data_IF_297483864142
#
_entry.id   IF_297483864142
#
_cell.length_a   1.000
_cell.length_b   1.000
_cell.length_c   1.000
_cell.angle_alpha   90.00
_cell.angle_beta   90.00
_cell.angle_gamma   90.00
#
_symmetry.space_group_name_H-M   'P 1'
#
loop_
_entity.id
_entity.type
_entity.pdbx_description
1 polymer ?
#
# COMPACT_ATOMS: atom_id res chain seq x y z
N UNK A 1 -1.43 31.42 14.20
CA UNK A 1 -0.10 31.36 13.59
C UNK A 1 1.30 30.25 13.68
N UNK A 2 1.24 29.07 13.36
CA UNK A 2 2.28 28.44 13.82
C UNK A 2 2.80 27.96 15.28
N UNK A 3 3.30 27.31 15.57
CA UNK A 3 3.71 26.13 16.00
C UNK A 3 4.19 25.03 16.09
N UNK A 4 4.58 24.13 15.37
CA UNK A 4 4.59 22.56 14.90
C UNK A 4 5.11 21.97 15.74
N UNK A 5 4.73 21.44 16.54
CA UNK A 5 5.57 20.94 17.94
C UNK A 5 6.11 19.59 17.13
N UNK A 6 7.50 19.40 16.99
CA UNK A 6 7.66 17.99 16.33
C UNK A 6 8.28 17.88 18.26
N UNK A 7 8.21 16.38 18.16
CA UNK A 7 8.76 15.61 19.19
C UNK A 7 8.36 14.26 19.40
N UNK A 8 8.91 13.27 18.99
CA UNK A 8 9.96 12.59 19.09
C UNK A 8 10.48 11.44 17.78
N UNK A 9 11.25 11.85 16.70
CA UNK A 9 11.63 10.57 15.91
C UNK A 9 13.14 10.47 15.91
N UNK A 10 13.36 9.23 16.84
CA UNK A 10 14.58 9.06 17.11
C UNK A 10 15.83 9.39 15.77
N UNK A 11 16.69 10.09 16.24
CA UNK A 11 18.33 10.52 15.40
C UNK A 11 18.58 9.45 15.23
N UNK A 12 18.99 8.86 13.68
CA UNK A 12 19.53 8.11 13.51
C UNK A 12 19.28 6.35 12.59
N UNK A 13 18.20 6.27 12.38
CA UNK A 13 17.33 5.53 11.25
C UNK A 13 17.10 6.22 10.03
N UNK A 14 17.50 6.05 8.85
CA UNK A 14 16.81 6.51 7.43
C UNK A 14 15.51 6.29 7.72
N UNK A 15 14.35 7.30 7.73
CA UNK A 15 13.47 6.78 7.74
C UNK A 15 12.75 7.15 5.89
N UNK A 16 13.38 5.95 5.75
CA UNK A 16 12.53 5.73 4.43
C UNK A 16 10.90 5.82 4.30
N UNK A 17 10.54 7.57 3.97
CA UNK A 17 9.72 7.85 3.96
C UNK A 17 8.29 7.33 3.26
N UNK A 18 7.70 6.49 3.54
CA UNK A 18 6.66 5.62 2.64
C UNK A 18 5.80 6.32 2.09
N UNK A 19 5.59 7.16 1.46
CA UNK A 19 4.53 7.61 1.36
C UNK A 19 3.26 6.86 0.26
N UNK A 20 1.92 7.28 0.68
CA UNK A 20 0.68 6.07 0.24
C UNK A 20 -0.13 6.98 -0.66
N UNK A 21 -0.27 6.64 -1.88
CA UNK A 21 -1.69 6.79 -2.82
C UNK A 21 -2.87 6.23 -2.50
N UNK A 22 -3.61 7.26 -2.21
CA UNK A 22 -5.03 6.53 -1.66
C UNK A 22 -5.66 5.98 -3.24
N UNK A 23 -6.67 5.15 -3.41
CA UNK A 23 -7.28 4.50 -4.53
C UNK A 23 -8.88 4.18 -3.91
N UNK A 24 -9.62 5.12 -4.14
CA UNK A 24 -10.81 4.97 -3.45
C UNK A 24 -11.70 4.07 -4.27
N UNK A 25 -12.92 3.50 -3.29
CA UNK A 25 -13.97 2.83 -4.22
C UNK A 25 -12.92 1.31 -4.52
N UNK A 26 -12.21 1.00 -3.88
CA UNK A 26 -11.32 -0.04 -3.99
C UNK A 26 -10.62 -1.20 -2.61
N UNK A 27 -10.45 -2.62 -2.67
CA UNK A 27 -10.36 -3.21 -1.85
C UNK A 27 -9.32 -4.27 -2.38
N UNK A 28 -8.75 -4.74 -1.47
CA UNK A 28 -7.37 -5.62 -1.78
C UNK A 28 -7.63 -7.13 -0.71
N UNK A 29 -7.77 -8.18 -1.58
CA UNK A 29 -8.10 -9.32 -0.73
C UNK A 29 -7.24 -10.16 -0.57
N UNK A 30 -6.39 -9.60 0.55
CA UNK A 30 -4.95 -10.71 0.96
C UNK A 30 -4.70 -11.07 2.00
N UNK A 31 -4.10 -11.46 3.16
CA UNK A 31 -3.48 -12.22 4.22
C UNK A 31 -3.17 -10.82 5.07
N UNK A 32 -4.50 -10.63 6.27
CA UNK A 32 -4.38 -9.56 7.14
C UNK A 32 -3.44 -9.76 8.28
N UNK A 33 -2.59 -8.29 8.63
CA UNK A 33 -1.77 -8.45 9.33
C UNK A 33 -2.28 -7.95 10.61
N UNK A 34 -3.06 -6.83 10.34
CA UNK A 34 -3.94 -6.40 11.41
C UNK A 34 -4.92 -5.60 11.26
N UNK A 35 -5.68 -5.71 12.38
CA UNK A 35 -7.57 -5.10 12.17
C UNK A 35 -7.73 -4.20 13.16
N UNK A 36 -7.74 -2.89 12.74
CA UNK A 36 -7.96 -1.99 13.80
C UNK A 36 -9.10 -1.05 14.12
N UNK A 37 -9.63 -0.03 14.49
CA UNK A 37 -10.59 0.58 14.69
C UNK A 37 -10.34 2.30 15.10
N UNK A 38 -10.76 2.82 14.01
CA UNK A 38 -9.78 4.55 14.70
C UNK A 38 -11.08 5.63 13.86
N UNK A 39 -10.43 6.44 14.70
CA UNK A 39 -11.22 7.98 14.30
C UNK A 39 -10.24 8.55 13.40
N UNK A 40 -9.24 8.55 13.25
CA UNK A 40 -8.18 9.19 12.64
C UNK A 40 -7.38 8.08 11.62
N UNK A 41 -7.24 8.52 10.03
CA UNK A 41 -6.34 8.12 9.18
C UNK A 41 -5.61 8.09 9.23
N UNK A 42 -4.70 8.94 9.81
CA UNK A 42 -3.55 8.85 9.90
C UNK A 42 -2.55 7.72 11.19
N UNK A 43 -3.53 7.36 12.50
CA UNK A 43 -3.15 6.42 12.61
C UNK A 43 -2.79 4.83 11.90
N UNK A 44 -3.68 4.72 11.19
CA UNK A 44 -3.62 3.24 10.15
C UNK A 44 -2.38 3.54 9.40
N UNK A 45 -1.67 4.38 9.13
CA UNK A 45 -0.74 4.56 7.96
C UNK A 45 0.55 4.74 9.23
N UNK A 46 0.12 5.20 10.05
CA UNK A 46 1.63 4.60 11.21
C UNK A 46 1.61 3.18 11.42
N UNK A 47 0.31 2.50 11.75
CA UNK A 47 0.61 1.32 12.44
C UNK A 47 1.06 0.31 11.11
N UNK A 48 0.73 0.40 9.75
CA UNK A 48 1.38 -0.09 8.59
C UNK A 48 2.80 0.49 8.63
N UNK A 49 3.25 1.69 8.53
CA UNK A 49 4.82 1.68 8.55
C UNK A 49 5.34 1.49 9.57
N UNK A 50 5.35 0.98 10.82
CA UNK A 50 5.86 0.64 11.86
C UNK A 50 5.71 -1.05 11.59
N UNK A 51 5.11 -1.75 10.85
CA UNK A 51 4.69 -3.28 11.00
C UNK A 51 5.75 -3.64 9.19
N UNK A 52 6.48 -4.23 9.64
CA UNK A 52 7.91 -4.90 8.51
C UNK A 52 6.65 -5.80 7.66
N UNK A 53 5.41 -6.31 7.64
CA UNK A 53 4.54 -7.22 6.79
C UNK A 53 3.48 -6.34 6.25
N UNK A 54 3.34 -5.17 6.60
CA UNK A 54 2.16 -4.32 6.23
C UNK A 54 2.70 -3.84 4.73
N UNK A 55 2.37 -3.70 3.56
CA UNK A 55 2.64 -3.66 2.24
C UNK A 55 1.25 -2.81 1.63
N UNK A 56 0.24 -2.99 2.19
CA UNK A 56 -0.84 -2.01 1.88
C UNK A 56 -1.94 -2.01 3.01
N UNK A 57 -2.71 -1.09 2.78
CA UNK A 57 -3.68 -0.88 3.70
C UNK A 57 -5.64 -0.81 2.88
N UNK A 58 -6.26 -1.97 3.73
CA UNK A 58 -7.47 -1.42 3.15
C UNK A 58 -8.27 -0.73 4.55
N UNK A 59 -8.69 0.35 3.90
CA UNK A 59 -10.07 1.12 5.02
C UNK A 59 -11.85 1.58 4.31
N UNK A 60 -12.19 1.61 5.76
CA UNK A 60 -13.62 1.92 5.42
C UNK A 60 -13.83 3.50 4.26
N UNK A 61 -14.71 3.82 3.29
CA UNK A 61 -14.77 4.55 2.56
C UNK A 61 -15.05 5.78 3.59
N UNK A 62 -15.84 4.83 4.33
CA UNK A 62 -16.65 6.33 5.33
C UNK A 62 -16.82 5.68 6.68
N UNK A 63 -17.09 6.91 7.64
CA UNK A 63 -17.16 6.50 9.00
C UNK A 63 -18.51 6.22 9.40
N UNK A 64 -18.98 4.76 10.22
CA UNK A 64 -19.72 4.42 10.74
C UNK A 64 -20.21 5.11 12.03
N UNK A 65 -21.53 4.75 11.98
CA UNK A 65 -22.24 5.27 13.15
C UNK A 65 -22.19 6.00 14.25
N UNK A 66 -20.90 6.00 15.19
CA UNK A 66 -20.20 6.14 16.39
C UNK A 66 -19.19 7.33 15.89
N UNK A 67 -18.69 7.64 14.26
CA UNK A 67 -17.61 7.95 13.90
C UNK A 67 -15.93 7.59 13.72
N UNK A 68 -16.22 6.31 13.72
CA UNK A 68 -14.94 4.85 13.70
C UNK A 68 -14.55 4.57 11.98
N UNK A 69 -13.75 4.82 11.99
CA UNK A 69 -13.41 3.88 10.26
C UNK A 69 -13.00 2.15 10.83
N UNK A 70 -13.09 1.23 10.31
CA UNK A 70 -11.75 -0.16 10.31
C UNK A 70 -11.30 0.29 9.16
N UNK A 71 -9.77 -0.40 9.60
CA UNK A 71 -8.95 -0.84 8.86
C UNK A 71 -8.23 -1.88 8.59
N UNK A 72 -7.53 -2.17 8.07
CA UNK A 72 -7.23 -3.41 8.04
C UNK A 72 -5.38 -3.55 7.05
N UNK A 73 -4.67 -3.83 7.93
CA UNK A 73 -3.27 -3.61 7.11
C UNK A 73 -3.24 -5.28 6.25
N UNK A 74 -2.55 -4.72 5.55
CA UNK A 74 -2.74 -6.53 4.16
C UNK A 74 -1.07 -6.60 4.17
N UNK A 75 -0.84 -7.53 3.79
CA UNK A 75 0.70 -8.29 3.56
C UNK A 75 0.65 -8.64 1.90
N UNK A 76 0.44 -8.14 1.39
CA UNK A 76 0.45 -7.92 -0.13
C UNK A 76 -0.10 -6.00 -0.34
N UNK A 77 0.03 -6.22 -2.15
CA UNK A 77 -0.07 -5.04 -2.31
C UNK A 77 -0.95 -5.10 -4.22
N UNK A 78 -1.26 -4.14 -4.42
CA UNK A 78 -2.31 -4.32 -5.51
C UNK A 78 -1.23 -4.52 -7.01
N UNK A 79 -0.38 -4.19 -6.67
CA UNK A 79 0.89 -4.95 -8.04
C UNK A 79 1.26 -6.30 -8.16
N UNK A 80 1.23 -6.76 -7.21
CA UNK A 80 1.82 -8.36 -6.66
C UNK A 80 0.03 -9.02 -6.64
N UNK A 81 -0.79 -8.60 -6.75
CA UNK A 81 -1.59 -9.51 -6.39
C UNK A 81 -3.09 -8.80 -7.15
N UNK A 82 -2.87 -8.51 -8.66
CA UNK A 82 -3.56 -7.70 -9.40
C UNK A 82 -4.87 -8.32 -9.41
N UNK A 83 -5.10 -9.70 -9.37
CA UNK A 83 -6.42 -10.41 -9.43
C UNK A 83 -7.48 -10.65 -8.19
N UNK A 84 -6.86 -10.33 -7.32
CA UNK A 84 -7.42 -9.87 -5.65
C UNK A 84 -8.04 -8.35 -5.08
N UNK A 85 -7.52 -7.56 -6.75
CA UNK A 85 -7.36 -5.95 -6.22
C UNK A 85 -8.77 -5.86 -6.88
N UNK A 86 -9.61 -5.37 -6.31
CA UNK A 86 -11.21 -4.98 -7.27
C UNK A 86 -11.84 -4.25 -6.53
N UNK A 87 -12.91 -3.43 -7.53
CA UNK A 87 -13.65 -2.49 -7.10
C UNK A 87 -14.77 -2.69 -5.55
N UNK A 88 -14.77 -1.72 -4.59
CA UNK A 88 -15.39 -1.90 -3.50
C UNK A 88 -15.78 -0.61 -2.90
N UNK A 89 -17.11 0.11 -3.14
CA UNK A 89 -17.83 1.37 -3.14
C UNK A 89 -17.78 1.51 -1.36
N UNK A 90 -17.63 0.63 -0.65
CA UNK A 90 -17.53 0.38 1.30
C UNK A 90 -15.96 0.80 1.33
N UNK A 91 -15.21 0.71 0.92
CA UNK A 91 -13.91 0.66 0.74
C UNK A 91 -12.85 1.62 0.33
N UNK A 92 -11.86 2.07 0.62
CA UNK A 92 -10.74 2.84 0.13
C UNK A 92 -9.50 1.87 0.09
N UNK A 93 -8.52 1.88 -0.73
CA UNK A 93 -7.06 1.31 -0.27
C UNK A 93 -6.07 2.22 -0.50
N UNK A 94 -4.92 1.60 0.38
CA UNK A 94 -3.98 2.54 -0.03
C UNK A 94 -2.37 2.12 -0.03
N UNK A 95 -2.05 2.08 -1.38
CA UNK A 95 -0.78 1.73 -1.42
C UNK A 95 0.57 2.61 -1.20
N UNK A 96 1.22 2.17 -1.24
CA UNK A 96 2.63 2.17 -1.31
C UNK A 96 3.00 3.13 -2.24
N UNK A 97 3.59 3.96 -2.59
CA UNK A 97 3.98 4.79 -4.01
C UNK A 97 5.34 3.91 -4.45
N UNK A 98 5.18 3.28 -5.47
CA UNK A 98 6.38 2.68 -6.38
C UNK A 98 6.21 3.00 -7.96
N UNK A 99 7.00 2.99 -8.31
CA UNK A 99 7.46 2.90 -10.59
C UNK A 99 6.35 2.31 -10.73
N UNK A 100 6.07 0.78 -10.00
CA UNK A 100 5.29 0.23 -10.10
C UNK A 100 3.06 0.73 -10.89
N UNK A 101 3.58 2.08 -10.71
CA UNK A 101 2.33 2.85 -11.22
C UNK A 101 1.98 3.17 -12.13
N UNK A 102 3.23 3.02 -13.00
CA UNK A 102 3.38 3.03 -14.34
C UNK A 102 3.38 1.83 -15.21
N UNK A 103 2.60 0.81 -14.89
CA UNK A 103 2.99 -0.46 -15.62
C UNK A 103 3.73 -0.59 -16.55
N UNK A 104 4.90 -1.27 -15.50
CA UNK A 104 6.36 -1.20 -16.50
C UNK A 104 6.57 -2.65 -17.23
N UNK A 105 5.82 -3.55 -16.22
CA UNK A 105 5.83 -4.73 -16.92
C UNK A 105 4.93 -5.25 -17.73
N UNK A 106 5.39 -5.54 -19.32
CA UNK A 106 4.89 -6.23 -20.19
C UNK A 106 4.55 -7.49 -20.55
N UNK A 107 3.75 -8.07 -20.99
CA UNK A 107 2.93 -9.01 -20.91
C UNK A 107 2.36 -10.00 -20.38
N UNK A 108 1.87 -9.29 -19.54
CA UNK A 108 1.03 -9.80 -18.42
C UNK A 108 2.07 -10.10 -17.54
N UNK A 109 3.20 -9.52 -17.59
CA UNK A 109 4.24 -9.56 -16.44
C UNK A 109 4.02 -8.44 -14.72
N UNK A 110 4.20 -9.51 -13.91
CA UNK A 110 3.88 -8.88 -12.68
C UNK A 110 4.52 -7.74 -12.14
N UNK A 111 4.69 -6.61 -11.75
CA UNK A 111 5.18 -5.91 -11.21
C UNK A 111 5.13 -6.08 -9.79
N UNK A 112 6.79 -6.19 -9.22
CA UNK A 112 7.26 -6.97 -7.66
C UNK A 112 7.80 -5.11 -7.21
N UNK A 113 7.56 -4.28 -6.81
CA UNK A 113 7.99 -3.17 -6.15
C UNK A 113 8.63 -3.35 -4.87
N UNK A 114 10.08 -3.32 -4.94
CA UNK A 114 11.07 -2.85 -4.13
C UNK A 114 10.57 -1.57 -3.22
N UNK A 115 10.11 -0.93 -1.97
CA UNK A 115 9.70 -0.18 -1.41
C UNK A 115 10.81 0.57 -0.82
N UNK A 116 11.92 -0.28 -0.56
CA UNK A 116 13.00 0.13 0.02
C UNK A 116 13.77 0.86 -0.48
N UNK A 117 13.85 0.58 -1.80
CA UNK A 117 14.98 1.28 -3.32
C UNK A 117 14.39 1.86 -3.79
N UNK A 118 13.23 2.13 -3.74
CA UNK A 118 11.97 2.97 -4.88
C UNK A 118 12.45 1.98 -6.44
N UNK A 119 12.50 0.73 -6.72
CA UNK A 119 12.80 0.08 -7.42
C UNK A 119 11.86 -1.10 -7.72
N UNK A 120 11.99 -2.05 -9.00
CA UNK A 120 10.98 -3.08 -9.13
C UNK A 120 11.09 -3.89 -9.93
N UNK A 121 11.22 -4.84 -10.06
CA UNK A 121 11.48 -5.51 -10.72
C UNK A 121 10.47 -6.91 -11.24
N UNK A 122 10.28 -7.33 -13.07
CA UNK A 122 9.23 -7.78 -13.75
C UNK A 122 9.42 -9.06 -13.53
N UNK A 123 8.08 -9.76 -13.13
CA UNK A 123 7.92 -11.61 -12.68
C UNK A 123 7.29 -11.84 -14.07
N UNK A 124 7.77 -12.61 -14.90
CA UNK A 124 7.03 -12.44 -16.59
C UNK A 124 6.31 -13.85 -16.89
N UNK A 125 5.17 -13.98 -17.08
CA UNK A 125 4.29 -15.08 -17.83
C UNK A 125 5.50 -15.75 -18.63
N UNK A 126 4.75 -17.15 -18.99
CA UNK A 126 5.30 -18.29 -19.67
C UNK A 126 5.58 -18.01 -20.58
N UNK A 127 6.54 -18.02 -21.13
CA UNK A 127 7.28 -17.56 -22.45
C UNK A 127 7.55 -16.32 -22.59
N UNK A 128 7.61 -15.37 -21.64
CA UNK A 128 8.06 -13.84 -22.03
C UNK A 128 9.37 -13.77 -20.90
N UNK A 129 10.41 -12.79 -21.49
CA UNK A 129 11.30 -12.71 -20.91
C UNK A 129 11.97 -11.03 -20.98
N UNK A 130 13.29 -10.84 -20.28
CA UNK A 130 14.10 -9.37 -20.74
C UNK A 130 13.00 -8.76 -19.11
N UNK A 131 13.71 -7.29 -18.95
CA UNK A 131 13.69 -6.49 -17.95
C UNK A 131 11.73 -6.41 -17.72
N UNK A 132 11.28 -6.07 -18.55
CA UNK A 132 10.19 -5.72 -18.83
C UNK A 132 9.28 -6.59 -19.23
N UNK A 133 10.25 -8.10 -19.83
CA UNK A 133 8.76 -8.90 -20.07
C UNK A 133 8.78 -8.59 -21.56
N UNK A 134 9.85 -8.07 -21.94
CA UNK A 134 9.31 -7.62 -23.82
C UNK A 134 9.34 -8.45 -24.71
N UNK A 135 10.02 -9.51 -24.23
CA UNK A 135 10.95 -10.62 -25.37
C UNK A 135 10.41 -12.49 -25.11
#
# INVERSE_FOLDING_TARGET
>A
INSLKQDLLPVGKTFNQRHFSREEFHYLTAPRVGLFILYDLLDCTFECVRNALCLAINMAASKGANGEFWCELVSSDKYRDTGNYNENKSSQHLSFQSPCSSSPCLNGGICIPNYKYNSYDCRCEQGFYGDYCEK
#
